data_IF_343994873926
#
_entry.id   IF_343994873926
#
_cell.length_a   1.000
_cell.length_b   1.000
_cell.length_c   1.000
_cell.angle_alpha   90.00
_cell.angle_beta   90.00
_cell.angle_gamma   90.00
#
_symmetry.space_group_name_H-M   'P 1'
#
loop_
_entity.id
_entity.type
_entity.pdbx_description
1 polymer ?
#
# COMPACT_ATOMS: atom_id res chain seq x y z
N UNK A 1 -64.08 -17.82 -9.21
CA UNK A 1 -63.22 -16.46 -10.53
C UNK A 1 -61.98 -16.41 -10.09
N UNK A 2 -60.88 -17.33 -10.67
CA UNK A 2 -58.97 -16.61 -10.23
C UNK A 2 -59.11 -15.46 -9.10
N UNK A 3 -57.75 -16.12 -8.56
CA UNK A 3 -56.92 -15.57 -7.86
C UNK A 3 -56.21 -14.44 -8.23
N UNK A 4 -55.65 -13.63 -7.16
CA UNK A 4 -54.73 -12.01 -7.42
C UNK A 4 -53.69 -12.58 -6.05
N UNK A 5 -52.63 -13.44 -5.91
CA UNK A 5 -51.58 -13.39 -4.98
C UNK A 5 -50.43 -11.98 -5.84
N UNK A 6 -50.49 -11.18 -4.77
CA UNK A 6 -49.03 -10.45 -5.32
C UNK A 6 -48.53 -10.09 -3.75
N UNK A 7 -47.41 -10.66 -3.76
CA UNK A 7 -46.32 -10.80 -2.87
C UNK A 7 -45.29 -9.44 -3.03
N UNK A 8 -45.02 -8.60 -2.09
CA UNK A 8 -43.65 -7.61 -2.67
C UNK A 8 -43.39 -7.40 -0.96
N UNK A 9 -42.94 -8.02 -0.12
CA UNK A 9 -41.48 -8.03 0.19
C UNK A 9 -41.00 -6.60 0.73
N UNK A 10 -41.26 -6.83 1.97
CA UNK A 10 -39.66 -6.19 3.18
C UNK A 10 -38.76 -5.47 2.38
N UNK A 11 -39.18 -3.57 2.71
CA UNK A 11 -37.86 -2.84 2.55
C UNK A 11 -36.93 -2.86 3.73
N UNK A 12 -36.15 -4.06 4.05
CA UNK A 12 -35.73 -3.92 4.89
C UNK A 12 -34.22 -3.69 4.08
N UNK A 13 -33.31 -2.39 4.82
CA UNK A 13 -32.50 -1.91 4.41
C UNK A 13 -31.07 -3.16 4.07
N UNK A 14 -30.38 -3.06 2.70
CA UNK A 14 -29.29 -4.18 2.86
C UNK A 14 -28.31 -3.41 3.56
N UNK A 15 -27.69 -4.70 4.28
CA UNK A 15 -26.56 -4.54 4.70
C UNK A 15 -25.09 -4.37 3.93
N UNK A 16 -25.67 -4.49 2.91
CA UNK A 16 -24.18 -4.60 1.74
C UNK A 16 -23.51 -3.77 1.05
N UNK A 17 -23.38 -2.51 1.85
CA UNK A 17 -22.24 -1.79 1.32
C UNK A 17 -21.66 -0.80 3.10
N UNK A 18 -20.73 -1.55 3.68
CA UNK A 18 -19.85 -0.94 4.18
C UNK A 18 -18.93 -0.34 3.35
N UNK A 19 -19.23 0.68 3.13
CA UNK A 19 -18.05 1.69 1.92
C UNK A 19 -16.66 1.64 2.93
N UNK A 20 -16.01 1.22 1.83
CA UNK A 20 -14.57 1.25 2.06
C UNK A 20 -14.31 2.78 2.20
N UNK A 21 -14.00 2.99 3.55
CA UNK A 21 -13.40 4.84 3.67
C UNK A 21 -12.39 4.86 2.88
N UNK A 22 -12.40 5.52 1.65
CA UNK A 22 -11.51 5.96 0.22
C UNK A 22 -10.17 6.41 0.83
N UNK A 23 -9.14 6.12 0.86
CA UNK A 23 -8.01 6.38 1.38
C UNK A 23 -7.69 8.28 0.51
N UNK A 24 -8.03 9.11 0.34
CA UNK A 24 -7.94 9.92 -0.89
C UNK A 24 -7.00 10.28 -1.36
N UNK A 25 -5.89 9.23 -1.64
CA UNK A 25 -4.43 9.84 -2.13
C UNK A 25 -4.02 8.08 -2.56
N UNK A 26 -5.09 6.92 -2.64
CA UNK A 26 -4.91 6.09 -3.41
C UNK A 26 -6.10 5.41 -4.46
N UNK A 27 -5.14 4.92 -5.88
CA UNK A 27 -4.10 4.30 -6.02
C UNK A 27 -2.78 5.46 -6.26
N UNK A 28 -1.73 4.78 -5.39
CA UNK A 28 -0.21 6.03 -5.35
C UNK A 28 0.01 5.63 -7.15
N UNK A 29 1.05 6.43 -7.96
CA UNK A 29 1.64 6.29 -9.06
C UNK A 29 2.17 4.69 -9.25
N UNK A 30 2.53 3.85 -10.74
CA UNK A 30 2.95 2.75 -10.79
C UNK A 30 4.47 3.36 -10.99
N UNK A 31 5.59 2.18 -10.99
CA UNK A 31 6.99 2.74 -11.07
C UNK A 31 7.29 3.27 -12.20
N UNK A 32 6.85 2.81 -13.19
CA UNK A 32 6.48 3.37 -14.58
C UNK A 32 6.36 5.01 -14.69
N UNK A 33 5.54 4.92 -14.19
CA UNK A 33 4.94 6.94 -13.73
C UNK A 33 5.92 7.49 -13.10
N UNK A 34 6.49 6.79 -12.17
CA UNK A 34 7.53 7.62 -11.24
C UNK A 34 8.73 7.73 -11.60
N UNK A 35 9.40 6.53 -12.65
CA UNK A 35 10.36 7.05 -13.61
C UNK A 35 10.36 7.96 -14.71
N UNK A 36 8.56 7.82 -14.99
CA UNK A 36 8.62 8.84 -16.16
C UNK A 36 8.59 10.52 -15.71
N UNK A 37 8.33 10.20 -14.94
CA UNK A 37 8.34 12.14 -13.92
C UNK A 37 10.12 12.49 -13.99
N UNK A 38 10.88 11.53 -14.43
CA UNK A 38 12.61 11.78 -14.58
C UNK A 38 13.01 12.93 -12.93
N UNK A 39 11.74 12.62 -11.92
CA UNK A 39 12.85 13.05 -10.44
C UNK A 39 13.99 11.93 -9.90
N UNK A 40 14.73 13.04 -9.33
CA UNK A 40 16.23 12.44 -9.21
C UNK A 40 16.52 12.65 -7.34
N UNK A 41 16.93 12.34 -6.26
CA UNK A 41 17.82 12.69 -5.07
C UNK A 41 16.47 12.99 -4.55
N UNK A 42 16.75 14.58 -3.69
CA UNK A 42 15.87 15.08 -3.06
C UNK A 42 14.39 15.39 -3.63
N UNK A 43 14.47 15.67 -5.08
CA UNK A 43 13.85 15.68 -5.79
C UNK A 43 12.53 14.86 -5.39
N UNK A 44 12.78 14.16 -5.43
CA UNK A 44 12.03 12.64 -5.65
C UNK A 44 11.39 12.58 -4.45
N UNK A 45 12.03 12.73 -3.22
CA UNK A 45 11.87 12.61 -1.93
C UNK A 45 10.50 13.84 -1.32
N UNK A 46 11.19 14.90 -1.97
CA UNK A 46 10.17 15.93 -1.94
C UNK A 46 8.53 15.01 -2.32
N UNK A 47 8.50 15.14 -3.72
CA UNK A 47 7.40 14.12 -4.42
C UNK A 47 6.91 13.44 -3.89
N UNK A 48 7.87 12.37 -3.24
CA UNK A 48 7.24 11.44 -2.09
C UNK A 48 6.54 11.94 -1.04
N UNK A 49 6.70 12.92 0.06
CA UNK A 49 6.57 13.46 1.00
C UNK A 49 5.03 13.63 0.46
N UNK A 50 5.23 14.79 -0.56
CA UNK A 50 3.40 15.07 -0.92
C UNK A 50 2.40 14.18 -1.39
N UNK A 51 2.62 13.28 -1.84
CA UNK A 51 2.02 12.03 -2.52
C UNK A 51 1.51 10.72 -0.95
N UNK A 52 2.95 10.50 -0.56
CA UNK A 52 2.29 9.46 0.27
C UNK A 52 1.17 9.70 1.25
N UNK A 53 0.43 8.80 1.26
CA UNK A 53 -0.60 9.21 2.18
C UNK A 53 -0.41 9.28 3.91
N UNK A 54 -0.26 10.22 4.47
CA UNK A 54 0.29 10.62 5.74
C UNK A 54 -0.32 9.60 7.04
N UNK A 55 -2.10 8.98 6.04
CA UNK A 55 -2.20 7.62 7.01
C UNK A 55 -1.58 7.04 6.78
N UNK A 56 -0.96 6.27 5.81
CA UNK A 56 -0.12 5.08 5.85
C UNK A 56 1.52 5.25 6.93
N UNK A 57 1.43 6.12 7.20
CA UNK A 57 2.75 6.89 8.41
C UNK A 57 2.87 6.32 9.68
N UNK A 58 1.92 6.12 10.27
CA UNK A 58 1.44 5.56 11.61
C UNK A 58 0.62 4.42 11.94
N UNK A 59 1.18 3.92 12.45
CA UNK A 59 0.76 2.23 12.89
C UNK A 59 -0.70 2.30 13.08
N UNK A 60 -1.21 3.05 14.06
CA UNK A 60 -2.38 3.53 15.00
C UNK A 60 -3.30 3.97 13.49
N UNK A 61 -2.98 4.53 12.28
CA UNK A 61 -3.93 4.94 11.60
C UNK A 61 -3.77 4.30 10.59
N UNK A 62 -2.73 3.25 10.12
CA UNK A 62 -2.81 2.12 9.37
C UNK A 62 -4.22 0.93 9.65
N UNK A 63 -3.92 0.75 11.48
CA UNK A 63 -4.73 -0.25 11.51
C UNK A 63 -6.04 -0.21 11.42
N UNK A 64 -6.49 0.82 11.38
CA UNK A 64 -7.91 1.59 11.50
C UNK A 64 -8.51 1.61 10.45
N UNK A 65 -7.47 1.70 9.13
CA UNK A 65 -7.88 1.92 7.87
C UNK A 65 -8.40 0.60 7.35
N UNK A 66 -9.46 0.78 6.05
CA UNK A 66 -10.22 -0.72 5.45
C UNK A 66 -9.47 -0.69 4.22
N UNK A 67 -8.04 -0.80 4.25
CA UNK A 67 -7.62 -1.00 2.88
C UNK A 67 -8.11 -2.43 2.25
N UNK A 68 -8.10 -2.51 1.34
CA UNK A 68 -8.51 -3.76 0.34
C UNK A 68 -6.84 -4.22 -0.38
N UNK A 69 -6.89 -5.44 -0.35
CA UNK A 69 -5.65 -5.72 -0.90
C UNK A 69 -4.57 -5.80 -1.88
N UNK A 70 -5.67 -4.97 -2.57
CA UNK A 70 -5.20 -4.34 -4.20
C UNK A 70 -4.53 -2.65 -3.93
N UNK A 71 -4.81 -1.98 -2.88
CA UNK A 71 -4.20 -0.78 -2.57
C UNK A 71 -3.17 -0.86 -1.57
N UNK A 72 -3.01 -2.34 -0.90
CA UNK A 72 -2.12 -2.50 0.07
C UNK A 72 -0.59 -2.98 -0.84
N UNK A 73 -1.42 -3.80 -1.79
CA UNK A 73 -0.30 -4.15 -2.67
C UNK A 73 0.14 -2.66 -3.82
N UNK A 74 -0.43 -1.96 -4.42
CA UNK A 74 0.12 -0.81 -4.95
C UNK A 74 0.71 0.67 -3.94
N UNK A 75 0.79 0.40 -2.79
CA UNK A 75 1.39 0.95 -1.67
C UNK A 75 2.92 0.22 -1.46
N UNK A 76 2.66 -0.83 -1.27
CA UNK A 76 4.10 -1.62 -1.53
C UNK A 76 4.81 -1.52 -2.62
N UNK A 77 4.17 -1.64 -3.72
CA UNK A 77 5.11 -1.22 -4.79
C UNK A 77 5.02 0.24 -5.37
N UNK A 78 4.86 0.98 -4.20
CA UNK A 78 5.26 2.19 -4.91
C UNK A 78 6.50 2.15 -4.01
N UNK A 79 6.20 2.11 -2.19
CA UNK A 79 7.36 2.80 -2.14
C UNK A 79 8.81 1.48 -2.07
N UNK A 80 8.72 0.34 -3.00
CA UNK A 80 9.51 -0.47 -3.38
C UNK A 80 10.31 0.46 -4.39
N UNK A 81 9.98 1.39 -5.63
CA UNK A 81 10.16 1.58 -6.29
C UNK A 81 10.99 3.25 -6.36
N UNK A 82 10.35 3.76 -5.32
CA UNK A 82 10.59 5.02 -4.74
C UNK A 82 11.85 4.70 -4.02
N UNK A 83 12.29 3.90 -3.06
CA UNK A 83 13.20 2.93 -2.25
C UNK A 83 14.42 2.81 -3.61
N UNK A 84 14.30 1.99 -4.70
CA UNK A 84 14.86 1.76 -5.71
C UNK A 84 15.47 3.07 -6.58
N UNK A 85 14.69 3.79 -6.97
CA UNK A 85 15.28 5.01 -7.13
C UNK A 85 15.73 5.72 -6.20
N UNK A 86 15.58 5.89 -5.17
CA UNK A 86 16.56 6.51 -4.17
C UNK A 86 17.45 6.29 -3.53
N UNK A 87 18.24 5.21 -4.01
CA UNK A 87 19.30 4.14 -3.33
C UNK A 87 19.16 3.97 -2.06
N UNK A 88 17.66 3.23 -1.58
CA UNK A 88 17.08 2.86 -0.22
C UNK A 88 17.55 3.64 0.40
N UNK A 89 16.86 5.60 0.48
CA UNK A 89 17.13 6.05 1.41
C UNK A 89 16.00 5.85 2.26
N UNK A 90 16.60 5.82 3.70
CA UNK A 90 16.09 5.75 5.18
C UNK A 90 14.64 6.23 5.34
N UNK A 91 14.64 7.67 4.88
CA UNK A 91 13.21 8.22 4.99
C UNK A 91 12.20 7.55 4.54
N UNK A 92 12.37 6.65 3.23
CA UNK A 92 11.17 6.47 2.45
C UNK A 92 11.10 5.09 3.25
N UNK A 93 11.84 4.41 3.91
CA UNK A 93 11.56 3.29 4.21
C UNK A 93 10.95 3.16 6.48
N UNK A 94 11.21 4.45 6.90
CA UNK A 94 10.57 5.10 7.80
C UNK A 94 9.11 5.17 7.95
N UNK A 95 8.64 6.07 6.78
CA UNK A 95 7.55 6.77 6.22
C UNK A 95 6.37 4.79 5.94
N UNK A 96 7.21 4.05 5.46
CA UNK A 96 6.48 2.92 5.15
C UNK A 96 6.51 1.95 5.76
N UNK A 97 7.52 2.15 7.14
CA UNK A 97 7.36 1.05 7.71
C UNK A 97 6.21 0.52 8.81
N UNK A 98 5.28 1.54 9.08
CA UNK A 98 3.94 1.21 9.55
C UNK A 98 3.09 0.23 8.86
N UNK A 99 2.91 0.36 7.17
CA UNK A 99 1.88 -0.30 6.55
C UNK A 99 2.94 -1.61 6.63
N UNK A 100 3.98 -2.32 6.68
CA UNK A 100 4.44 -3.57 6.67
C UNK A 100 4.49 -3.85 8.50
N UNK A 101 4.62 -3.03 9.08
CA UNK A 101 4.51 -3.45 10.42
C UNK A 101 2.74 -4.02 10.71
N UNK A 102 2.27 -3.44 10.37
CA UNK A 102 0.56 -3.53 10.66
C UNK A 102 0.14 -5.21 10.60
N UNK A 103 -0.45 -4.96 12.08
CA UNK A 103 -0.58 -6.76 11.97
C UNK A 103 -2.15 -6.98 11.16
N UNK A 104 -3.01 -6.25 10.57
CA UNK A 104 -3.48 -6.03 9.57
C UNK A 104 -3.31 -6.28 8.61
N UNK A 105 -2.25 -5.80 7.73
CA UNK A 105 -2.16 -5.08 6.55
C UNK A 105 -0.50 -5.56 5.78
N UNK A 106 0.31 -6.09 7.29
CA UNK A 106 1.62 -6.28 7.05
C UNK A 106 2.15 -7.35 6.49
N UNK A 107 1.10 -8.36 6.48
CA UNK A 107 1.77 -9.38 5.48
C UNK A 107 1.23 -9.46 4.07
N UNK A 108 -0.15 -8.52 3.52
CA UNK A 108 -0.46 -8.57 2.70
C UNK A 108 0.88 -7.98 1.65
N UNK A 109 1.28 -6.67 2.77
CA UNK A 109 2.41 -5.84 1.88
C UNK A 109 3.37 -5.99 1.82
N UNK A 110 3.96 -7.03 2.84
CA UNK A 110 5.21 -8.50 2.31
C UNK A 110 5.16 -9.17 1.73
N UNK A 111 4.33 -9.71 1.53
CA UNK A 111 3.57 -10.55 0.40
C UNK A 111 3.79 -10.20 -0.82
N UNK A 112 3.52 -8.79 -0.99
CA UNK A 112 2.74 -8.21 -2.05
C UNK A 112 4.61 -7.48 -2.97
N UNK A 113 5.74 -7.25 -1.99
CA UNK A 113 7.00 -7.07 -2.07
C UNK A 113 7.50 -8.13 -2.42
N UNK A 114 7.36 -9.36 -1.54
CA UNK A 114 7.89 -10.41 -1.95
C UNK A 114 7.67 -11.08 -3.46
N UNK A 115 6.36 -10.85 -3.91
CA UNK A 115 6.02 -11.16 -5.43
C UNK A 115 6.44 -10.36 -6.57
N UNK A 116 6.59 -9.07 -6.11
CA UNK A 116 7.19 -8.26 -7.50
C UNK A 116 9.22 -8.39 -7.13
N UNK A 117 10.01 -8.77 -5.83
CA UNK A 117 10.84 -9.32 -6.08
C UNK A 117 11.53 -10.58 -6.67
N UNK A 118 10.85 -11.67 -6.99
CA UNK A 118 10.96 -12.77 -7.43
C UNK A 118 10.49 -12.82 -9.19
N UNK A 119 9.79 -11.03 -9.56
CA UNK A 119 10.38 -10.58 -11.11
C UNK A 119 11.51 -10.75 -11.85
N UNK A 120 11.04 -11.02 -12.65
CA UNK A 120 12.56 -10.51 -13.65
C UNK A 120 12.28 -8.84 -14.13
N UNK A 121 11.57 -8.07 -13.73
CA UNK A 121 11.04 -6.34 -14.07
C UNK A 121 12.50 -5.89 -13.46
N UNK A 122 12.41 -4.63 -14.24
CA UNK A 122 13.68 -3.56 -13.52
C UNK A 122 13.51 -3.26 -12.08
N UNK A 123 12.12 -3.36 -11.81
CA UNK A 123 12.00 -3.58 -10.22
C UNK A 123 11.97 -4.41 -9.05
N UNK A 124 12.67 -5.42 -9.71
CA UNK A 124 12.38 -6.68 -8.75
C UNK A 124 13.61 -6.68 -8.21
N UNK A 125 14.88 -6.09 -8.63
CA UNK A 125 15.66 -6.13 -7.87
C UNK A 125 15.77 -4.82 -6.57
N UNK A 126 15.39 -3.54 -6.79
CA UNK A 126 14.88 -2.23 -5.57
C UNK A 126 13.44 -3.04 -4.62
N UNK A 127 12.71 -4.08 -4.91
CA UNK A 127 11.89 -4.96 -4.49
C UNK A 127 12.50 -5.73 -3.01
N UNK A 128 14.34 -6.42 -3.95
CA UNK A 128 14.51 -7.52 -3.21
C UNK A 128 15.01 -6.89 -1.37
N UNK A 129 15.87 -5.38 -2.46
CA UNK A 129 16.89 -4.61 -1.09
C UNK A 129 15.80 -4.20 -0.45
N UNK A 130 15.05 -3.60 -0.85
CA UNK A 130 13.82 -2.37 0.06
C UNK A 130 13.16 -3.96 1.48
N UNK A 131 12.67 -4.90 0.42
CA UNK A 131 12.12 -6.04 1.63
C UNK A 131 13.45 -6.55 2.61
N UNK A 132 14.73 -6.65 1.89
CA UNK A 132 16.01 -6.90 3.21
C UNK A 132 15.99 -5.54 4.57
N UNK A 133 16.06 -4.40 3.93
CA UNK A 133 15.70 -3.02 4.60
C UNK A 133 14.81 -3.43 5.39
N UNK A 134 13.34 -3.56 5.22
CA UNK A 134 12.08 -3.52 5.92
C UNK A 134 12.16 -4.32 6.94
N UNK A 135 12.78 -5.53 6.38
CA UNK A 135 12.56 -6.57 7.06
C UNK A 135 13.83 -6.72 8.36
N UNK A 136 14.79 -6.12 8.26
CA UNK A 136 16.04 -4.98 9.18
C UNK A 136 14.99 -4.49 9.99
N UNK A 137 14.03 -3.55 9.87
CA UNK A 137 13.30 -2.52 11.01
C UNK A 137 12.62 -3.32 12.06
N UNK A 138 11.93 -4.40 10.96
CA UNK A 138 10.84 -5.16 11.48
C UNK A 138 11.44 -6.21 12.74
N UNK A 139 12.63 -6.57 12.37
CA UNK A 139 13.68 -7.05 14.15
C UNK A 139 14.12 -6.28 14.71
N UNK A 140 14.37 -4.83 14.84
CA UNK A 140 14.86 -4.09 15.33
C UNK A 140 16.42 -4.22 16.19
N UNK A 141 16.93 -3.19 16.17
CA UNK A 141 18.33 -3.41 16.54
C UNK A 141 18.36 -4.56 18.02
N UNK A 142 19.27 -5.60 17.31
CA UNK A 142 19.52 -6.32 18.65
C UNK A 142 19.29 -7.44 17.97
N UNK A 143 18.78 -8.42 17.79
CA UNK A 143 18.78 -9.33 16.90
C UNK A 143 19.17 -9.97 15.76
#
# INVERSE_FOLDING_TARGET
MRAALLALALCLPDPARAASASVASLPLPGCAEVRAAALVGSALVTAFETRYPPALVGEASVERLALDPGQVANAAAYLACVAGLTGLDVYVAEQGLALFASRRHGRTALAALDRIARGTGSEAGSARDHARQIRAYLRGPGR
#
